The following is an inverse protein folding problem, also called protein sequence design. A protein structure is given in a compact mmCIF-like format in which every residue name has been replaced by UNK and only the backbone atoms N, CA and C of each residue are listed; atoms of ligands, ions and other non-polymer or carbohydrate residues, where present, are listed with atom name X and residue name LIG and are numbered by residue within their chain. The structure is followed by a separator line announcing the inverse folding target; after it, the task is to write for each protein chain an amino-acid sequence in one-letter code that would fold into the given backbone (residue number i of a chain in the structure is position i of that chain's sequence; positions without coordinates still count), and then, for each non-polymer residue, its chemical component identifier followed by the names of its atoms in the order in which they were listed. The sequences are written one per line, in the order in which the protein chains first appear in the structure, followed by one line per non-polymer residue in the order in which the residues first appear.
data_IF_050765243901
#
_entry.id   IF_050765243901
#
_cell.length_a   1.000
_cell.length_b   1.000
_cell.length_c   1.000
_cell.angle_alpha   90.00
_cell.angle_beta   90.00
_cell.angle_gamma   90.00
#
_symmetry.space_group_name_H-M   'P 1'
#
loop_
_entity.id
_entity.type
_entity.pdbx_description
1 polymer ?
#
# COMPACT_ATOMS: atom_id res chain seq x y z
N UNK A 1 -56.59 -65.38 34.11
CA UNK A 1 -56.55 -64.05 35.38
C UNK A 1 -54.48 -63.78 35.70
N UNK A 2 -54.55 -63.08 35.66
CA UNK A 2 -54.36 -61.54 35.34
C UNK A 2 -53.15 -60.80 34.51
N UNK A 3 -52.75 -60.81 33.29
CA UNK A 3 -52.73 -59.69 32.43
C UNK A 3 -52.12 -58.29 33.35
N UNK A 4 -50.92 -58.44 32.56
CA UNK A 4 -49.46 -57.23 32.53
C UNK A 4 -49.79 -56.05 31.79
N UNK A 5 -49.72 -55.43 32.38
CA UNK A 5 -50.29 -53.80 31.78
C UNK A 5 -48.88 -52.54 31.47
N UNK A 6 -49.99 -51.49 30.38
CA UNK A 6 -49.52 -50.80 30.08
C UNK A 6 -48.35 -50.60 29.14
N UNK A 7 -48.69 -50.67 27.74
CA UNK A 7 -47.99 -49.65 26.72
C UNK A 7 -48.25 -48.19 26.76
N UNK A 8 -47.71 -47.29 26.68
CA UNK A 8 -48.12 -45.86 26.60
C UNK A 8 -47.84 -45.91 25.13
N UNK A 9 -49.07 -45.17 24.45
CA UNK A 9 -49.25 -44.93 23.02
C UNK A 9 -48.30 -43.64 22.90
N UNK A 10 -47.88 -43.92 21.87
CA UNK A 10 -46.71 -43.00 21.27
C UNK A 10 -47.80 -41.61 19.79
N UNK A 11 -47.75 -41.13 20.82
CA UNK A 11 -47.95 -39.63 20.43
C UNK A 11 -47.18 -38.92 19.05
N UNK A 12 -47.78 -39.68 18.08
CA UNK A 12 -46.32 -38.32 16.85
C UNK A 12 -46.80 -37.44 16.99
N UNK A 13 -45.50 -36.17 17.62
CA UNK A 13 -45.53 -35.07 17.07
C UNK A 13 -44.30 -34.56 15.96
N UNK A 14 -45.33 -34.45 14.79
CA UNK A 14 -44.45 -34.18 13.65
C UNK A 14 -44.29 -32.67 13.94
N UNK A 15 -42.75 -32.26 14.10
CA UNK A 15 -42.45 -30.67 14.56
C UNK A 15 -41.95 -30.73 12.85
N UNK A 16 -42.39 -30.23 12.07
CA UNK A 16 -41.85 -29.35 10.79
C UNK A 16 -40.81 -28.03 11.31
N UNK A 17 -39.81 -28.27 11.74
CA UNK A 17 -38.76 -27.59 11.80
C UNK A 17 -38.38 -26.55 10.57
N UNK A 18 -38.54 -25.33 10.52
CA UNK A 18 -38.24 -24.77 9.30
C UNK A 18 -37.00 -24.20 9.87
N UNK A 19 -35.94 -24.59 9.41
CA UNK A 19 -34.22 -24.22 9.64
C UNK A 19 -34.18 -23.02 8.64
N UNK A 20 -34.47 -22.02 8.70
CA UNK A 20 -33.74 -20.76 8.05
C UNK A 20 -32.11 -20.91 8.25
N UNK A 21 -31.49 -21.34 7.08
CA UNK A 21 -30.15 -21.05 7.27
C UNK A 21 -30.22 -20.20 7.17
N UNK A 22 -29.25 -18.72 8.30
CA UNK A 22 -28.71 -17.83 8.25
C UNK A 22 -27.09 -17.91 7.32
N UNK A 23 -27.73 -17.73 5.71
CA UNK A 23 -26.05 -17.70 5.26
C UNK A 23 -25.70 -16.29 6.06
N UNK A 24 -24.73 -16.85 6.99
CA UNK A 24 -23.59 -15.72 7.14
C UNK A 24 -22.51 -15.20 6.22
N UNK A 25 -22.85 -14.08 5.16
CA UNK A 25 -22.08 -13.30 4.13
C UNK A 25 -20.71 -13.41 5.29
N UNK A 26 -19.64 -14.06 4.94
CA UNK A 26 -18.14 -13.43 5.42
C UNK A 26 -18.05 -12.01 4.77
N UNK A 27 -18.13 -11.33 5.88
CA UNK A 27 -17.61 -9.96 5.37
C UNK A 27 -16.35 -9.46 4.70
N UNK A 28 -16.16 -9.75 3.88
CA UNK A 28 -14.69 -9.41 3.40
C UNK A 28 -13.80 -8.13 4.12
N UNK A 29 -13.00 -7.99 3.81
CA UNK A 29 -12.79 -6.05 4.27
C UNK A 29 -13.00 -5.29 2.99
N UNK A 30 -13.46 -4.01 3.54
CA UNK A 30 -13.64 -3.31 2.26
C UNK A 30 -12.30 -2.88 1.83
N UNK A 31 -12.09 -3.91 0.46
CA UNK A 31 -10.97 -3.90 -0.31
C UNK A 31 -11.29 -2.73 -1.37
N UNK A 32 -10.59 -1.49 -1.62
CA UNK A 32 -10.25 0.03 -2.19
C UNK A 32 -9.19 -0.41 -3.19
N UNK A 33 -9.68 0.23 -4.29
CA UNK A 33 -8.00 0.56 -5.23
C UNK A 33 -8.46 1.69 -6.06
N UNK A 34 -7.41 2.44 -5.62
CA UNK A 34 -7.03 3.99 -6.12
C UNK A 34 -5.76 3.97 -7.01
N UNK A 35 -6.40 3.55 -8.42
CA UNK A 35 -4.74 3.70 -9.29
C UNK A 35 -3.74 5.00 -9.05
N UNK A 36 -4.00 6.05 -8.84
CA UNK A 36 -3.01 7.18 -8.14
C UNK A 36 -2.28 7.27 -9.49
N UNK A 37 -1.15 7.57 -9.08
CA UNK A 37 0.24 7.78 -10.06
C UNK A 37 0.39 5.96 -10.79
N UNK A 38 0.74 5.78 -11.55
CA UNK A 38 0.92 4.28 -12.19
C UNK A 38 2.59 5.06 -12.78
N UNK A 39 2.73 3.48 -12.17
CA UNK A 39 4.43 3.21 -11.84
C UNK A 39 4.68 2.22 -13.23
N UNK A 40 5.58 2.26 -13.63
CA UNK A 40 6.69 0.93 -14.03
C UNK A 40 7.90 0.29 -14.05
N UNK A 41 7.95 -0.77 -14.20
CA UNK A 41 9.08 -1.73 -13.35
C UNK A 41 9.15 -2.76 -15.21
N UNK A 42 10.70 -2.48 -15.33
CA UNK A 42 11.37 -3.68 -16.65
C UNK A 42 10.53 -4.90 -16.79
N UNK A 43 10.62 -5.74 -15.36
CA UNK A 43 10.60 -6.78 -15.00
C UNK A 43 10.38 -7.41 -13.35
N UNK A 44 9.43 -8.09 -13.08
CA UNK A 44 9.67 -8.64 -11.82
C UNK A 44 10.62 -9.95 -12.21
N UNK A 45 10.89 -10.07 -10.71
CA UNK A 45 11.66 -11.68 -10.54
C UNK A 45 10.86 -12.43 -9.47
N UNK A 46 10.99 -13.79 -9.92
CA UNK A 46 10.44 -14.33 -9.26
C UNK A 46 8.52 -14.02 -8.47
N UNK A 47 7.86 -15.26 -7.97
CA UNK A 47 6.87 -14.74 -7.10
C UNK A 47 6.51 -15.46 -5.94
N UNK A 48 7.90 -15.83 -5.10
CA UNK A 48 8.63 -16.02 -4.01
C UNK A 48 8.91 -15.16 -3.29
N UNK A 49 8.33 -14.10 -2.99
CA UNK A 49 8.55 -12.94 -2.24
C UNK A 49 9.19 -13.41 -0.34
N UNK A 50 10.22 -13.76 -0.10
CA UNK A 50 9.88 -13.77 1.53
C UNK A 50 10.91 -12.61 1.95
N UNK A 51 10.27 -12.67 3.72
CA UNK A 51 10.18 -10.95 4.59
C UNK A 51 11.48 -10.57 4.76
N UNK A 52 12.49 -10.96 4.17
CA UNK A 52 14.07 -10.43 4.21
C UNK A 52 14.08 -10.02 2.39
N UNK A 53 13.81 -10.11 1.36
CA UNK A 53 13.42 -9.79 0.08
C UNK A 53 12.87 -8.37 0.46
N UNK A 54 12.48 -7.82 0.74
CA UNK A 54 11.98 -6.12 0.70
C UNK A 54 12.17 -5.52 1.76
N UNK A 55 13.71 -5.61 1.76
CA UNK A 55 14.45 -4.19 2.29
C UNK A 55 14.07 -3.24 1.70
N UNK A 56 14.09 -2.39 2.49
CA UNK A 56 13.61 -0.98 1.93
C UNK A 56 12.46 -0.45 1.53
N UNK A 57 11.77 -1.05 2.07
CA UNK A 57 9.80 -0.32 2.16
C UNK A 57 9.37 0.19 3.57
N UNK A 58 8.96 1.53 3.26
CA UNK A 58 8.63 2.26 3.75
C UNK A 58 7.44 2.23 4.91
N UNK A 59 7.22 1.65 6.19
CA UNK A 59 6.11 1.81 6.82
C UNK A 59 5.69 2.33 7.67
N UNK A 60 4.13 3.47 7.44
CA UNK A 60 4.08 4.36 8.29
C UNK A 60 3.08 4.43 9.32
N UNK A 61 3.06 4.20 10.51
CA UNK A 61 1.50 3.60 11.24
C UNK A 61 1.29 5.34 11.90
N UNK A 62 -0.12 5.88 12.02
CA UNK A 62 -0.45 6.67 12.30
C UNK A 62 -1.20 6.35 14.14
N UNK A 63 -0.81 6.35 15.13
CA UNK A 63 -1.13 6.02 16.01
C UNK A 63 -2.68 6.96 16.93
N UNK A 64 -3.31 6.54 17.41
CA UNK A 64 -4.62 7.48 18.01
C UNK A 64 -4.32 8.65 19.06
N UNK A 65 -2.84 8.47 19.18
CA UNK A 65 -2.36 9.83 20.13
C UNK A 65 -2.48 10.60 19.25
N UNK A 66 -2.06 11.07 18.19
CA UNK A 66 -1.70 11.84 17.12
C UNK A 66 -0.21 11.51 16.59
N UNK A 67 0.27 11.08 17.05
CA UNK A 67 1.65 10.79 16.47
C UNK A 67 1.84 9.53 15.27
N UNK A 68 2.54 10.37 14.21
CA UNK A 68 2.96 9.42 13.33
C UNK A 68 4.51 8.40 13.51
N UNK A 69 4.41 7.16 12.82
CA UNK A 69 5.69 6.98 13.09
C UNK A 69 6.16 6.28 11.98
N UNK A 70 7.49 6.38 11.34
CA UNK A 70 8.08 6.17 10.14
C UNK A 70 9.14 5.55 10.06
N UNK A 71 8.96 3.90 9.37
CA UNK A 71 10.15 3.01 9.90
C UNK A 71 10.51 2.07 8.31
N UNK A 72 12.07 1.72 7.82
CA UNK A 72 12.48 1.03 7.07
C UNK A 72 12.45 -0.09 7.44
N UNK A 73 11.63 -1.39 6.48
CA UNK A 73 11.71 -2.49 6.72
C UNK A 73 13.62 -3.03 6.33
N UNK A 74 13.51 -4.15 7.49
CA UNK A 74 14.97 -4.42 7.52
C UNK A 74 14.91 -6.21 7.63
N UNK A 75 15.87 -6.99 7.67
CA UNK A 75 16.06 -8.47 7.81
C UNK A 75 16.21 -8.25 9.35
N UNK A 76 14.68 -8.87 10.06
CA UNK A 76 15.33 -9.67 11.78
C UNK A 76 15.36 -10.94 11.71
N UNK A 77 15.64 -11.69 10.64
CA UNK A 77 16.16 -13.12 10.72
C UNK A 77 16.20 -13.76 9.07
N UNK A 78 16.64 -14.92 8.79
CA UNK A 78 16.50 -15.70 7.62
C UNK A 78 15.03 -15.87 7.35
N UNK A 79 14.86 -15.28 6.38
CA UNK A 79 13.06 -15.17 5.63
C UNK A 79 12.62 -14.56 6.23
N UNK A 80 12.88 -13.39 7.03
CA UNK A 80 11.88 -12.96 7.99
C UNK A 80 12.38 -11.26 7.85
N UNK A 81 11.36 -10.66 7.73
CA UNK A 81 11.69 -9.18 7.68
C UNK A 81 10.56 -8.33 8.72
N UNK A 82 11.08 -7.26 8.98
CA UNK A 82 9.81 -6.47 9.48
C UNK A 82 10.79 -4.91 9.82
N UNK A 83 9.63 -4.60 11.29
CA UNK A 83 10.09 -3.56 11.94
C UNK A 83 9.26 -3.48 13.18
N UNK A 84 10.01 -2.26 13.72
CA UNK A 84 9.53 -2.68 15.44
C UNK A 84 9.12 -1.05 15.97
N UNK A 85 8.06 -0.67 16.16
CA UNK A 85 7.99 1.00 16.59
C UNK A 85 7.88 0.60 18.09
N UNK A 86 7.12 2.10 18.19
CA UNK A 86 7.34 2.27 19.99
C UNK A 86 6.27 1.22 20.40
N UNK A 87 6.01 0.52 20.96
CA UNK A 87 4.70 -0.89 21.86
C UNK A 87 3.65 -1.29 20.34
N UNK A 88 4.43 -1.37 18.82
CA UNK A 88 3.95 -2.40 18.03
C UNK A 88 5.05 -3.26 17.00
N UNK A 89 4.47 -3.76 16.26
CA UNK A 89 5.40 -4.36 15.11
C UNK A 89 4.75 -4.78 14.06
N UNK A 90 5.16 -4.87 13.14
CA UNK A 90 5.13 -5.22 11.82
C UNK A 90 5.69 -6.40 11.20
N UNK A 91 5.49 -7.63 10.85
CA UNK A 91 6.49 -8.34 9.94
C UNK A 91 6.08 -9.78 9.44
N UNK A 92 6.60 -10.04 8.25
CA UNK A 92 6.35 -11.51 7.97
C UNK A 92 7.21 -12.37 7.80
N UNK A 93 7.08 -14.07 7.88
CA UNK A 93 7.92 -15.10 7.71
C UNK A 93 7.99 -15.97 6.59
N UNK A 94 8.82 -15.93 5.61
CA UNK A 94 8.26 -16.68 4.47
C UNK A 94 8.06 -15.63 3.57
N UNK A 95 7.59 -16.94 2.59
CA UNK A 95 6.67 -16.48 1.05
C UNK A 95 5.21 -15.50 1.91
N UNK A 96 5.15 -14.14 1.35
CA UNK A 96 4.02 -13.54 1.37
C UNK A 96 3.07 -14.06 1.16
N UNK A 97 3.05 -15.31 0.08
CA UNK A 97 1.97 -15.74 -0.75
C UNK A 97 0.99 -16.64 0.27
N UNK A 98 2.11 -17.29 0.91
CA UNK A 98 1.65 -18.44 1.90
C UNK A 98 1.40 -17.94 3.29
N UNK A 99 2.58 -17.38 3.43
CA UNK A 99 2.50 -16.87 5.57
C UNK A 99 1.34 -15.47 5.42
N UNK A 100 1.38 -15.11 6.38
CA UNK A 100 0.79 -14.04 7.27
C UNK A 100 1.81 -13.03 7.70
N UNK A 101 0.90 -11.58 7.53
CA UNK A 101 1.52 -10.55 7.95
C UNK A 101 1.39 -11.02 9.12
N UNK A 102 2.32 -10.27 10.62
CA UNK A 102 1.80 -10.05 11.47
C UNK A 102 2.04 -8.41 12.02
N UNK A 103 0.93 -7.83 12.78
CA UNK A 103 1.08 -6.79 13.68
C UNK A 103 0.44 -7.16 15.18
N UNK A 104 1.39 -6.88 15.73
CA UNK A 104 1.36 -6.81 17.40
C UNK A 104 0.67 -5.25 17.56
N UNK A 105 -0.06 -4.63 18.27
CA UNK A 105 0.42 -3.46 18.79
C UNK A 105 -0.06 -3.36 20.21
N UNK A 106 0.37 -3.03 20.87
CA UNK A 106 0.01 -2.87 22.40
C UNK A 106 -0.36 -1.35 23.02
N UNK A 107 -0.35 -0.56 21.52
CA UNK A 107 -0.77 0.95 21.62
C UNK A 107 -1.80 1.19 20.63
N UNK A 108 -2.73 2.37 20.71
CA UNK A 108 -3.70 2.14 19.58
C UNK A 108 -3.14 2.98 18.17
N UNK A 109 -3.48 2.06 16.95
CA UNK A 109 -3.35 2.07 15.62
C UNK A 109 -4.47 2.73 15.19
N UNK A 110 -4.65 3.85 14.51
CA UNK A 110 -5.56 4.28 13.45
C UNK A 110 -5.11 3.53 11.93
N UNK A 111 -4.16 3.66 11.44
CA UNK A 111 -4.17 3.50 10.10
C UNK A 111 -2.66 2.73 9.69
N UNK A 112 -2.17 1.93 8.80
CA UNK A 112 -0.52 1.78 8.42
C UNK A 112 -0.59 2.11 6.78
N UNK A 113 0.31 2.82 6.68
CA UNK A 113 0.59 2.55 4.86
C UNK A 113 1.97 1.90 5.26
N UNK A 114 1.90 0.93 3.62
CA UNK A 114 3.04 -0.11 3.31
C UNK A 114 3.29 0.63 1.92
N UNK A 115 4.21 1.37 1.95
CA UNK A 115 5.12 2.02 0.73
C UNK A 115 6.02 0.67 0.32
N UNK A 116 5.78 0.04 -0.60
CA UNK A 116 6.45 -1.40 -1.07
C UNK A 116 8.25 -0.84 -2.04
N UNK A 117 7.46 -0.13 -3.08
CA UNK A 117 8.62 0.54 -3.73
C UNK A 117 9.78 0.79 -3.45
N UNK A 118 10.23 1.17 -2.72
CA UNK A 118 11.66 1.63 -2.05
C UNK A 118 12.07 0.15 -1.76
N UNK A 119 11.36 -0.81 -1.55
CA UNK A 119 12.09 -2.21 -1.27
C UNK A 119 12.14 -2.69 -2.36
N UNK A 120 11.70 -2.85 -3.69
CA UNK A 120 11.82 -3.50 -4.59
C UNK A 120 10.77 -4.36 -4.76
N UNK A 121 9.71 -4.20 -4.33
CA UNK A 121 8.40 -4.94 -4.23
C UNK A 121 7.50 -4.00 -4.28
N UNK A 122 6.11 -5.19 -5.18
CA UNK A 122 4.86 -4.69 -5.22
C UNK A 122 3.90 -5.38 -4.69
N UNK A 123 2.61 -5.15 -4.09
CA UNK A 123 1.71 -5.90 -4.10
C UNK A 123 1.35 -6.51 -4.99
N UNK A 124 1.10 -8.02 -5.54
CA UNK A 124 0.30 -9.10 -6.32
C UNK A 124 -1.56 -9.32 -5.68
N UNK A 125 -2.03 -8.33 -6.36
CA UNK A 125 -3.45 -9.31 -5.50
C UNK A 125 -4.31 -10.17 -6.59
N UNK A 126 -5.45 -10.61 -6.09
CA UNK A 126 -5.85 -11.47 -6.50
C UNK A 126 -6.14 -11.25 -8.14
N UNK A 127 -6.40 -11.80 -9.09
CA UNK A 127 -6.34 -11.04 -10.46
C UNK A 127 -7.95 -12.29 -11.16
N UNK A 128 -8.75 -11.43 -12.11
CA UNK A 128 -9.91 -11.81 -12.69
C UNK A 128 -10.15 -14.04 -12.44
N UNK A 129 -10.99 -14.05 -11.24
CA UNK A 129 -11.24 -15.42 -11.00
C UNK A 129 -10.00 -16.52 -10.84
N UNK A 130 -9.13 -15.97 -9.96
CA UNK A 130 -7.70 -16.74 -9.59
C UNK A 130 -6.85 -16.74 -10.79
N UNK A 131 -6.90 -16.00 -12.14
CA UNK A 131 -5.81 -16.14 -12.98
C UNK A 131 -4.50 -15.36 -12.64
N UNK A 132 -3.26 -16.19 -13.04
CA UNK A 132 -2.33 -14.83 -13.16
C UNK A 132 -2.09 -13.93 -14.10
N UNK A 133 -1.99 -12.65 -13.53
CA UNK A 133 -2.32 -11.29 -13.94
C UNK A 133 -1.01 -10.85 -14.62
N UNK A 134 -0.38 -9.88 -14.11
CA UNK A 134 0.86 -9.61 -14.57
C UNK A 134 2.14 -10.24 -15.34
N UNK A 135 2.58 -9.93 -16.35
CA UNK A 135 3.61 -11.19 -16.40
C UNK A 135 4.97 -11.39 -15.93
N UNK A 136 5.47 -12.43 -15.58
CA UNK A 136 6.57 -12.18 -14.58
C UNK A 136 5.91 -12.53 -13.04
N UNK A 137 4.78 -11.96 -12.88
CA UNK A 137 4.00 -12.31 -11.12
C UNK A 137 3.85 -14.09 -11.80
N UNK A 138 3.09 -14.20 -9.94
CA UNK A 138 2.08 -15.05 -10.60
C UNK A 138 0.73 -14.97 -10.51
N UNK A 139 0.28 -15.66 -9.09
CA UNK A 139 -1.25 -15.60 -8.59
C UNK A 139 -1.03 -15.00 -7.14
N UNK A 140 -1.81 -13.68 -7.21
CA UNK A 140 -1.48 -12.84 -5.79
C UNK A 140 -2.96 -13.17 -5.22
N UNK A 141 -2.23 -12.70 -3.75
CA UNK A 141 -3.48 -12.57 -2.60
C UNK A 141 -3.80 -10.89 -2.43
N UNK A 142 -5.04 -11.05 -2.49
CA UNK A 142 -5.63 -9.50 -1.89
C UNK A 142 -6.29 -9.59 -0.57
N UNK A 143 -5.58 -8.44 0.36
CA UNK A 143 -5.77 -8.08 1.54
C UNK A 143 -6.90 -9.19 2.23
N UNK A 144 -6.88 -9.56 3.07
CA UNK A 144 -7.90 -9.98 4.01
C UNK A 144 -7.43 -10.31 5.14
N UNK A 145 -8.59 -9.83 6.22
CA UNK A 145 -8.08 -10.29 8.04
C UNK A 145 -8.15 -11.77 7.95
N UNK A 146 -6.91 -12.38 8.93
CA UNK A 146 -7.22 -14.13 8.97
C UNK A 146 -7.57 -14.03 10.48
N UNK A 147 -7.41 -13.50 11.51
CA UNK A 147 -7.48 -13.30 12.61
C UNK A 147 -7.27 -12.01 13.63
N UNK A 148 -8.10 -11.79 14.46
CA UNK A 148 -7.68 -10.39 15.37
C UNK A 148 -8.79 -9.63 15.64
N UNK A 149 -9.44 -8.95 14.37
CA UNK A 149 -10.65 -8.52 14.13
C UNK A 149 -11.31 -8.76 12.85
N UNK A 150 -12.49 -8.89 12.73
CA UNK A 150 -13.50 -8.86 11.77
C UNK A 150 -12.88 -7.80 10.76
N UNK A 151 -12.94 -8.71 9.34
CA UNK A 151 -12.84 -8.05 7.80
C UNK A 151 -13.71 -6.45 7.98
N UNK A 152 -14.41 -6.50 8.44
CA UNK A 152 -15.70 -5.73 8.23
C UNK A 152 -15.48 -4.26 9.14
N UNK A 153 -14.17 -4.33 10.17
CA UNK A 153 -13.69 -3.26 10.92
C UNK A 153 -12.55 -2.42 10.35
N UNK A 154 -12.53 -2.89 8.80
CA UNK A 154 -11.14 -2.56 8.03
C UNK A 154 -11.05 -2.30 6.84
N UNK A 155 -10.51 -0.85 6.32
CA UNK A 155 -10.54 -0.75 5.14
C UNK A 155 -9.36 -0.79 4.27
N UNK A 156 -8.68 -1.54 3.36
CA UNK A 156 -7.34 -1.87 2.99
C UNK A 156 -7.68 -1.29 1.08
N UNK A 157 -6.62 -0.29 0.71
CA UNK A 157 -6.58 0.38 -0.02
C UNK A 157 -5.68 0.17 -0.56
N UNK A 158 -5.36 -0.46 -1.87
CA UNK A 158 -3.97 -0.18 -3.21
C UNK A 158 -4.04 1.05 -3.46
N UNK A 159 -3.13 1.09 -3.44
CA UNK A 159 -2.63 2.66 -4.23
C UNK A 159 -1.73 2.45 -5.05
N UNK A 160 -1.60 3.77 -6.30
CA UNK A 160 -0.51 3.78 -7.46
C UNK A 160 -0.17 2.26 -7.97
N UNK A 161 -0.80 2.20 -9.15
CA UNK A 161 -0.73 0.69 -10.09
C UNK A 161 0.71 0.64 -10.80
N UNK A 162 0.81 -0.40 -10.79
CA UNK A 162 2.02 -1.09 -11.81
C UNK A 162 2.06 -1.73 -12.58
N UNK A 163 2.41 -1.44 -13.70
CA UNK A 163 2.66 -1.65 -14.97
C UNK A 163 4.50 -2.22 -15.29
N UNK A 164 4.44 -3.57 -16.75
CA UNK A 164 5.43 -3.75 -17.21
C UNK A 164 6.42 -2.36 -17.86
N UNK A 165 7.35 -2.17 -18.32
CA UNK A 165 7.10 -0.98 -19.13
C UNK A 165 7.09 -1.55 -20.62
N UNK A 166 6.62 -0.58 -21.30
CA UNK A 166 5.89 -0.80 -22.99
C UNK A 166 4.94 -1.56 -22.51
N UNK A 167 3.60 -2.06 -21.28
CA UNK A 167 2.88 -2.52 -21.57
C UNK A 167 1.49 -1.68 -20.74
N UNK A 168 0.25 -1.70 -20.99
CA UNK A 168 -0.46 -1.17 -20.09
C UNK A 168 -0.85 -1.86 -18.48
N UNK A 169 -0.78 -0.99 -17.77
CA UNK A 169 -1.07 -2.11 -16.65
C UNK A 169 -2.83 -2.99 -16.56
N UNK A 170 -1.77 -4.07 -15.93
CA UNK A 170 -3.10 -5.26 -16.25
C UNK A 170 -3.80 -5.16 -14.70
N UNK A 171 -3.35 -4.73 -13.62
CA UNK A 171 -4.80 -3.99 -12.95
C UNK A 171 -4.41 -4.65 -11.54
N UNK A 172 -3.38 -5.72 -11.47
CA UNK A 172 -3.21 -6.70 -10.46
C UNK A 172 -2.05 -6.23 -9.37
N UNK A 173 -1.05 -5.20 -10.35
CA UNK A 173 0.14 -4.92 -9.37
C UNK A 173 0.22 -3.33 -8.51
N UNK A 174 0.59 -3.12 -7.39
CA UNK A 174 0.42 -2.10 -6.48
C UNK A 174 1.54 -2.00 -5.64
N UNK A 175 1.73 -0.73 -5.73
CA UNK A 175 3.18 -0.13 -4.92
C UNK A 175 2.71 0.06 -3.51
N UNK A 176 1.38 0.85 -3.07
CA UNK A 176 1.12 1.00 -1.86
C UNK A 176 0.08 0.21 -1.30
N UNK A 177 -0.01 -0.48 0.06
CA UNK A 177 -0.93 -1.03 0.59
C UNK A 177 -1.57 0.14 1.92
N UNK A 178 -2.42 0.41 1.90
CA UNK A 178 -3.07 1.29 3.26
C UNK A 178 -4.13 0.90 3.93
N UNK A 179 -3.89 0.33 4.98
CA UNK A 179 -4.95 -0.31 6.15
C UNK A 179 -5.50 0.86 6.97
N UNK A 180 -6.52 0.81 6.99
CA UNK A 180 -6.84 1.86 8.05
C UNK A 180 -8.18 1.32 8.38
N UNK A 181 -7.85 1.53 9.94
CA UNK A 181 -9.33 0.86 11.07
C UNK A 181 -10.36 1.38 11.33
N UNK A 182 -11.22 1.21 11.27
CA UNK A 182 -13.03 1.96 11.43
C UNK A 182 -13.03 2.37 13.11
N UNK A 183 -12.52 1.52 14.00
CA UNK A 183 -11.81 1.92 15.20
C UNK A 183 -10.44 1.71 15.55
N UNK A 184 -9.53 2.57 16.44
CA UNK A 184 -8.16 2.56 17.01
C UNK A 184 -8.05 0.98 17.02
N UNK A 185 -6.94 0.20 16.71
CA UNK A 185 -6.56 -1.06 16.77
C UNK A 185 -5.94 -1.25 18.09
N UNK A 186 -5.57 -2.44 18.60
CA UNK A 186 -4.76 -2.79 19.28
C UNK A 186 -5.03 -4.12 19.31
N UNK A 187 -4.02 -4.84 19.26
CA UNK A 187 -3.66 -6.37 20.25
C UNK A 187 -3.32 -7.51 18.79
N UNK A 188 -3.55 -8.60 18.85
CA UNK A 188 -2.53 -8.84 17.71
C UNK A 188 -3.90 -9.65 16.35
N UNK A 189 -3.03 -8.95 15.34
CA UNK A 189 -4.06 -9.01 13.77
C UNK A 189 -2.78 -9.91 12.90
N UNK A 190 -3.28 -10.81 12.39
CA UNK A 190 -2.96 -11.42 11.12
C UNK A 190 -3.68 -11.50 10.25
N UNK A 191 -3.10 -10.93 8.76
CA UNK A 191 -3.55 -10.74 7.33
C UNK A 191 -2.87 -11.06 6.30
N UNK A 192 -3.60 -11.30 5.50
CA UNK A 192 -3.00 -11.75 4.06
C UNK A 192 -2.56 -10.48 3.18
N UNK A 193 -1.44 -10.36 2.43
CA UNK A 193 -1.20 -9.37 1.12
C UNK A 193 0.02 -10.53 0.86
N UNK A 194 -0.09 -10.38 -0.64
CA UNK A 194 1.24 -10.91 -1.06
C UNK A 194 2.00 -9.97 -2.12
N UNK A 195 2.99 -10.65 -2.29
CA UNK A 195 4.23 -9.34 -2.52
C UNK A 195 4.53 -9.62 -3.65
N UNK A 196 5.33 -9.30 -4.85
CA UNK A 196 6.21 -9.88 -5.84
C UNK A 196 7.80 -8.61 -5.79
N UNK A 197 7.90 -9.11 -6.26
CA UNK A 197 9.72 -8.46 -6.61
C UNK A 197 10.06 -8.21 -7.67
N UNK A 198 10.59 -6.62 -7.91
CA UNK A 198 10.80 -6.21 -9.19
C UNK A 198 12.10 -6.68 -9.68
N UNK A 199 12.50 -7.06 -10.65
CA UNK A 199 13.77 -7.40 -11.26
C UNK A 199 15.28 -6.73 -11.02
N UNK A 200 14.82 -5.72 -11.28
CA UNK A 200 16.05 -4.42 -11.23
C UNK A 200 16.17 -3.97 -9.97
N UNK A 201 16.86 -3.64 -9.10
CA UNK A 201 16.73 -2.76 -7.48
C UNK A 201 16.62 -1.23 -8.53
N UNK A 202 15.61 -0.42 -7.75
CA UNK A 202 15.31 0.83 -8.13
C UNK A 202 14.85 0.92 -9.76
N UNK A 203 14.48 0.00 -9.96
CA UNK A 203 13.40 0.42 -11.69
C UNK A 203 12.06 0.29 -11.38
N UNK A 204 11.77 0.98 -10.49
CA UNK A 204 10.33 1.60 -9.99
C UNK A 204 9.85 2.65 -9.81
N UNK A 205 9.97 3.24 -11.66
CA UNK A 205 9.61 4.56 -11.62
C UNK A 205 8.56 5.09 -11.95
N UNK A 206 7.63 6.36 -11.89
CA UNK A 206 6.25 6.77 -11.91
C UNK A 206 6.52 6.92 -13.35
N UNK A 207 5.60 6.56 -13.64
CA UNK A 207 5.06 7.63 -15.37
C UNK A 207 5.02 8.50 -16.01
N UNK A 208 5.66 9.40 -16.17
CA UNK A 208 5.33 10.75 -16.50
C UNK A 208 4.17 10.85 -16.94
N UNK A 209 2.89 11.89 -16.30
CA UNK A 209 1.48 12.03 -16.75
C UNK A 209 2.20 12.85 -18.18
N UNK A 210 1.56 11.98 -19.12
CA UNK A 210 1.23 12.92 -20.55
C UNK A 210 0.68 14.23 -20.31
N UNK A 211 0.29 14.72 -19.31
CA UNK A 211 -0.41 16.26 -19.10
C UNK A 211 0.75 16.98 -18.68
N UNK A 212 1.83 16.44 -18.05
CA UNK A 212 2.84 17.23 -16.95
C UNK A 212 4.18 18.37 -18.35
N UNK A 213 3.44 18.23 -19.89
CA UNK A 213 4.73 19.19 -20.20
C UNK A 213 4.85 19.93 -19.45
N UNK A 214 6.68 20.57 -19.06
CA UNK A 214 6.90 21.53 -19.06
C UNK A 214 6.46 23.04 -19.48
N UNK A 215 5.36 23.39 -18.59
CA UNK A 215 5.21 24.86 -19.56
C UNK A 215 6.48 25.60 -19.50
N UNK A 216 6.42 26.16 -21.01
CA UNK A 216 7.86 26.96 -21.19
C UNK A 216 8.09 28.31 -20.19
N UNK A 217 9.37 28.35 -19.39
CA UNK A 217 8.88 29.03 -18.69
C UNK A 217 8.99 30.75 -19.34
N UNK A 218 7.92 31.94 -18.85
CA UNK A 218 7.78 32.53 -19.56
C UNK A 218 9.07 33.77 -20.14
N UNK A 219 9.16 33.82 -21.24
CA UNK A 219 10.31 34.66 -21.74
C UNK A 219 11.05 36.13 -20.43
N UNK A 220 10.39 36.30 -19.69
CA UNK A 220 9.63 37.07 -19.02
C UNK A 220 11.88 37.49 -17.78
N UNK A 221 12.26 36.47 -18.11
CA UNK A 221 13.81 36.45 -17.30
C UNK A 221 14.71 37.03 -18.27
N UNK A 222 14.67 37.01 -19.73
CA UNK A 222 15.25 37.86 -20.82
C UNK A 222 14.70 39.65 -20.67
N UNK A 223 13.65 39.88 -20.13
CA UNK A 223 13.38 41.32 -20.10
C UNK A 223 13.86 41.62 -19.14
N UNK A 224 13.65 41.02 -17.76
CA UNK A 224 14.40 41.69 -16.72
C UNK A 224 15.93 42.07 -16.89
N UNK A 225 16.51 41.18 -17.35
CA UNK A 225 18.02 41.18 -17.83
C UNK A 225 18.71 42.27 -18.61
N UNK A 226 17.17 42.62 -19.73
CA UNK A 226 17.52 43.63 -20.70
C UNK A 226 17.09 45.40 -20.15
N UNK A 227 16.70 45.28 -19.15
CA UNK A 227 15.94 46.65 -18.14
C UNK A 227 16.84 46.99 -17.62
N UNK A 228 17.60 46.37 -16.53
CA UNK A 228 18.92 46.30 -15.42
C UNK A 228 19.92 47.07 -16.59
N UNK A 229 20.07 46.52 -17.85
CA UNK A 229 21.33 47.65 -18.45
C UNK A 229 21.11 48.78 -19.30
N UNK A 230 20.11 49.08 -19.30
CA UNK A 230 19.81 50.84 -19.74
C UNK A 230 19.85 51.48 -18.69
N UNK A 231 19.45 51.24 -17.07
CA UNK A 231 19.28 52.29 -16.72
C UNK A 231 21.34 52.40 -15.95
N UNK A 232 22.04 51.49 -16.04
CA UNK A 232 23.36 51.55 -15.88
C UNK A 232 24.44 52.73 -16.88
N UNK A 233 23.87 52.82 -18.24
CA UNK A 233 24.24 53.81 -19.09
C UNK A 233 24.43 54.78 -18.92
N UNK A 234 22.82 54.73 -18.19
CA UNK A 234 22.25 56.75 -18.21
C UNK A 234 22.91 57.39 -17.36
N UNK A 235 23.92 56.92 -16.58
CA UNK A 235 24.27 57.71 -15.43
C UNK A 235 26.03 58.04 -15.86
N UNK A 236 27.07 57.48 -16.54
CA UNK A 236 27.88 57.57 -17.21
C UNK A 236 28.20 58.68 -17.99
N UNK A 237 27.55 59.41 -18.07
CA UNK A 237 27.36 60.62 -19.02
C UNK A 237 27.06 61.96 -18.21
N UNK A 238 27.75 62.63 -17.29
CA UNK A 238 28.09 64.20 -17.54
C UNK A 238 29.36 64.62 -17.42
N UNK A 239 29.68 65.39 -17.80
CA UNK A 239 30.78 66.20 -18.55
C UNK A 239 31.13 67.56 -17.30
N UNK A 240 32.65 67.62 -16.97
CA UNK A 240 33.08 69.63 -17.31
C UNK A 240 34.38 69.18 -16.76
N UNK A 241 35.81 69.21 -16.95
CA UNK A 241 36.20 70.61 -17.59
C UNK A 241 36.87 71.60 -16.69
N UNK A 242 38.50 72.01 -16.55
CA UNK A 242 39.08 72.91 -16.41
C UNK A 242 39.06 73.78 -15.06
N UNK A 243 40.42 73.46 -14.53
CA UNK A 243 40.81 74.92 -14.25
C UNK A 243 42.60 75.22 -14.25
N UNK A 244 43.41 75.76 -14.65
CA UNK A 244 44.90 75.57 -14.61
C UNK A 244 44.93 76.72 -12.77
N UNK A 245 46.41 77.10 -12.56
CA UNK A 245 46.95 78.48 -11.66
C UNK A 245 47.14 77.57 -10.67
N UNK A 246 48.81 77.43 -10.24
CA UNK A 246 49.81 78.86 -10.23
C UNK A 246 50.57 78.41 -10.18
#
# INVERSE_FOLDING_TARGET
MFSYPWRPEMKKILLAGLFSALIATESNAAVVYDPGTTYETTALTGFLTTGDMMDGMTITAFLSSGAAESFVWYDIGNLMGGIYGTGWYLRVYGDSYLYDWILLADVFIDRIIIDAGPGNSVFDILWQNNLNGTAGSARGITFSVVSGLSNANVTATYRDMVALTGSDPVGDLWKVLDISFHAPYSGYLRFKADTDNIAIPGDLDALPDPDSAPVPEPSTLILIGSGLGIIAISRGVKKSRICAAR
#
